data_IF_982254053094
#
_entry.id   IF_982254053094
#
_cell.length_a   1.000
_cell.length_b   1.000
_cell.length_c   1.000
_cell.angle_alpha   90.00
_cell.angle_beta   90.00
_cell.angle_gamma   90.00
#
_symmetry.space_group_name_H-M   'P 1'
#
loop_
_entity.id
_entity.type
_entity.pdbx_description
1 polymer ?
#
# COMPACT_ATOMS: atom_id res chain seq x y z
N UNK A 1 -11.06 -34.98 -28.38
CA UNK A 1 -12.38 -34.18 -26.97
C UNK A 1 -12.31 -32.63 -27.19
N UNK A 2 -11.02 -31.80 -26.88
CA UNK A 2 -11.27 -30.50 -27.24
C UNK A 2 -11.71 -29.84 -28.06
N UNK A 3 -10.35 -30.00 -29.01
CA UNK A 3 -10.87 -29.51 -30.72
C UNK A 3 -11.67 -29.99 -31.28
N UNK A 4 -12.46 -30.99 -31.23
CA UNK A 4 -13.77 -31.32 -31.74
C UNK A 4 -15.12 -30.64 -31.03
N UNK A 5 -14.96 -30.48 -29.55
CA UNK A 5 -16.06 -29.58 -29.11
C UNK A 5 -15.74 -28.30 -29.66
N UNK A 6 -15.07 -27.26 -29.25
CA UNK A 6 -14.71 -25.97 -30.00
C UNK A 6 -15.35 -26.06 -31.69
N UNK A 7 -15.03 -26.59 -32.59
CA UNK A 7 -15.48 -27.12 -33.80
C UNK A 7 -17.14 -27.14 -33.52
N UNK A 8 -17.81 -27.47 -32.99
CA UNK A 8 -19.31 -27.41 -32.80
C UNK A 8 -19.67 -26.41 -32.28
N UNK A 9 -19.14 -26.04 -31.23
CA UNK A 9 -19.57 -24.51 -30.95
C UNK A 9 -19.68 -23.76 -31.64
N UNK A 10 -18.09 -23.58 -32.23
CA UNK A 10 -18.20 -22.18 -33.74
C UNK A 10 -18.96 -22.43 -34.71
N UNK A 11 -19.08 -23.46 -35.06
CA UNK A 11 -20.26 -23.74 -36.13
C UNK A 11 -21.84 -23.49 -36.01
N UNK A 12 -21.97 -23.54 -34.77
CA UNK A 12 -23.37 -23.13 -33.92
C UNK A 12 -23.47 -21.80 -33.60
N UNK A 13 -22.36 -21.48 -33.32
CA UNK A 13 -22.18 -19.93 -33.08
C UNK A 13 -22.43 -19.24 -34.23
N UNK A 14 -21.73 -19.49 -35.41
CA UNK A 14 -21.85 -19.20 -37.08
C UNK A 14 -23.50 -19.07 -37.60
N UNK A 15 -23.86 -20.23 -37.25
CA UNK A 15 -25.24 -20.54 -37.60
C UNK A 15 -26.14 -19.34 -37.00
N UNK A 16 -25.96 -19.33 -35.40
CA UNK A 16 -26.90 -18.20 -34.94
C UNK A 16 -26.56 -16.87 -35.20
N UNK A 17 -25.88 -16.51 -35.72
CA UNK A 17 -25.24 -15.08 -36.44
C UNK A 17 -25.42 -15.14 -37.70
N UNK A 18 -25.73 -16.04 -38.42
CA UNK A 18 -26.46 -15.90 -40.10
C UNK A 18 -27.71 -16.01 -39.19
N UNK A 19 -28.65 -16.65 -38.58
CA UNK A 19 -29.75 -16.48 -38.52
C UNK A 19 -30.51 -15.07 -37.95
N UNK A 20 -29.65 -14.83 -36.48
CA UNK A 20 -29.57 -13.14 -36.53
C UNK A 20 -29.92 -12.14 -37.47
N UNK A 21 -28.53 -12.37 -38.48
CA UNK A 21 -28.30 -11.13 -39.90
C UNK A 21 -29.65 -11.56 -40.90
N UNK A 22 -30.18 -13.04 -41.54
CA UNK A 22 -31.16 -12.98 -41.98
C UNK A 22 -32.62 -12.20 -41.07
N UNK A 23 -32.54 -12.10 -39.75
CA UNK A 23 -33.66 -11.81 -39.99
C UNK A 23 -33.91 -9.93 -39.24
N UNK A 24 -32.39 -9.73 -39.05
CA UNK A 24 -32.28 -8.18 -39.40
C UNK A 24 -32.53 -7.71 -41.06
N UNK A 25 -32.23 -8.55 -41.65
CA UNK A 25 -32.11 -8.18 -43.30
C UNK A 25 -33.29 -8.64 -43.33
N UNK A 26 -34.43 -9.09 -43.08
CA UNK A 26 -35.48 -9.40 -43.25
C UNK A 26 -36.56 -8.06 -42.66
N UNK A 27 -36.51 -7.98 -41.46
CA UNK A 27 -36.78 -6.61 -40.76
C UNK A 27 -36.54 -5.58 -41.26
N UNK A 28 -35.25 -5.02 -41.89
CA UNK A 28 -34.69 -3.84 -42.96
C UNK A 28 -35.65 -4.04 -43.92
N UNK A 29 -36.47 -5.15 -44.65
CA UNK A 29 -36.67 -5.47 -45.99
C UNK A 29 -38.38 -4.79 -45.95
N UNK A 30 -38.80 -5.00 -44.67
CA UNK A 30 -39.85 -4.53 -44.15
C UNK A 30 -39.50 -3.12 -44.10
N UNK A 31 -39.49 -2.55 -43.12
CA UNK A 31 -39.18 -1.36 -43.08
C UNK A 31 -39.03 -0.64 -44.33
N UNK A 32 -38.63 -0.65 -45.12
CA UNK A 32 -38.38 0.21 -46.61
C UNK A 32 -39.26 1.06 -46.84
N UNK A 33 -40.24 1.21 -45.91
CA UNK A 33 -41.30 2.57 -46.51
C UNK A 33 -41.07 3.92 -45.34
N UNK A 34 -40.45 5.16 -45.58
CA UNK A 34 -40.45 6.54 -44.30
C UNK A 34 -42.30 6.06 -44.10
N UNK A 35 -43.53 6.09 -44.51
CA UNK A 35 -44.50 5.67 -44.29
C UNK A 35 -45.07 4.61 -43.01
N UNK A 36 -44.55 3.44 -42.83
CA UNK A 36 -44.46 2.43 -42.22
C UNK A 36 -43.98 2.66 -41.08
N UNK A 37 -42.42 3.17 -40.79
CA UNK A 37 -41.58 3.76 -39.70
C UNK A 37 -42.47 5.14 -39.14
N UNK A 38 -43.27 5.73 -39.69
CA UNK A 38 -44.08 7.01 -39.31
C UNK A 38 -45.62 6.46 -38.39
N UNK A 39 -45.79 5.20 -39.23
CA UNK A 39 -47.02 4.39 -38.77
C UNK A 39 -46.62 3.67 -37.49
N UNK A 40 -46.19 3.28 -37.57
CA UNK A 40 -45.02 2.56 -36.38
C UNK A 40 -45.10 3.44 -35.01
N UNK A 41 -46.06 3.51 -34.39
CA UNK A 41 -46.03 4.44 -33.23
C UNK A 41 -45.19 3.94 -32.28
N UNK A 42 -45.07 2.77 -31.86
CA UNK A 42 -44.22 2.59 -30.76
C UNK A 42 -42.26 2.41 -31.10
N UNK A 43 -42.45 2.26 -32.13
CA UNK A 43 -40.90 2.61 -32.51
C UNK A 43 -40.35 4.37 -32.89
N UNK A 44 -41.33 5.23 -33.02
CA UNK A 44 -41.28 6.56 -33.27
C UNK A 44 -41.19 7.06 -31.54
N UNK A 45 -41.64 6.82 -30.21
CA UNK A 45 -41.72 6.67 -29.12
C UNK A 45 -40.71 5.67 -28.44
N UNK A 46 -39.94 4.73 -29.12
CA UNK A 46 -38.64 4.51 -28.71
C UNK A 46 -37.73 5.09 -28.67
N UNK A 47 -37.71 5.65 -30.35
CA UNK A 47 -36.50 6.96 -30.57
C UNK A 47 -36.85 8.07 -30.24
N UNK A 48 -38.60 8.93 -29.73
CA UNK A 48 -38.46 9.85 -28.93
C UNK A 48 -37.41 9.42 -27.55
N UNK A 49 -38.20 9.17 -26.91
CA UNK A 49 -37.22 8.38 -25.85
C UNK A 49 -36.09 8.08 -25.44
N UNK A 50 -34.95 7.63 -26.24
CA UNK A 50 -34.00 7.18 -26.75
C UNK A 50 -33.36 9.27 -26.71
N UNK A 51 -33.95 9.75 -27.75
CA UNK A 51 -33.23 10.81 -28.28
C UNK A 51 -33.67 11.66 -26.83
N UNK A 52 -34.74 11.64 -26.21
CA UNK A 52 -35.23 12.62 -25.23
C UNK A 52 -34.54 12.57 -23.74
N UNK A 53 -33.55 11.49 -23.54
CA UNK A 53 -32.50 11.35 -22.42
C UNK A 53 -31.88 12.64 -22.09
N UNK A 54 -31.60 12.61 -20.86
CA UNK A 54 -30.77 14.06 -20.80
C UNK A 54 -28.96 13.48 -21.38
N UNK A 55 -28.99 12.07 -21.41
CA UNK A 55 -27.87 11.86 -21.45
C UNK A 55 -27.34 11.58 -23.24
N UNK A 56 -28.42 11.68 -24.25
CA UNK A 56 -28.55 12.30 -25.24
C UNK A 56 -27.54 13.24 -26.08
N UNK A 57 -26.73 13.34 -26.54
CA UNK A 57 -26.25 14.44 -27.10
C UNK A 57 -25.71 14.49 -28.63
N UNK A 58 -26.23 15.75 -28.79
CA UNK A 58 -26.15 16.05 -30.44
C UNK A 58 -24.71 17.15 -30.96
N UNK A 59 -24.19 16.50 -32.18
CA UNK A 59 -23.05 16.95 -32.74
C UNK A 59 -23.65 17.10 -34.32
N UNK A 60 -22.40 18.51 -34.69
CA UNK A 60 -22.90 18.75 -35.98
C UNK A 60 -21.64 17.91 -36.10
N UNK A 61 -21.94 17.23 -37.20
CA UNK A 61 -20.50 16.06 -37.73
C UNK A 61 -19.28 16.98 -38.28
N UNK A 62 -19.90 18.12 -38.59
CA UNK A 62 -18.60 19.16 -39.33
C UNK A 62 -17.71 19.73 -38.38
N UNK A 63 -18.25 19.77 -36.82
CA UNK A 63 -17.47 20.09 -35.62
C UNK A 63 -16.54 18.74 -34.98
N UNK A 64 -15.72 18.35 -35.61
CA UNK A 64 -14.81 17.28 -35.29
C UNK A 64 -14.00 17.80 -34.04
N UNK A 65 -14.27 18.38 -33.86
CA UNK A 65 -13.65 19.34 -32.60
C UNK A 65 -14.21 18.84 -31.28
N UNK A 66 -15.32 19.76 -30.86
CA UNK A 66 -16.70 19.19 -30.14
C UNK A 66 -16.87 18.07 -30.33
N UNK A 67 -17.08 17.23 -31.30
CA UNK A 67 -17.39 16.55 -30.84
C UNK A 67 -16.54 14.94 -30.45
N UNK A 68 -15.36 15.25 -30.82
CA UNK A 68 -14.31 14.47 -30.48
C UNK A 68 -13.95 15.13 -28.88
N UNK A 69 -14.66 16.30 -28.38
CA UNK A 69 -14.07 16.45 -27.16
C UNK A 69 -15.14 15.90 -26.68
N UNK A 70 -16.59 15.85 -26.57
CA UNK A 70 -17.58 15.36 -25.91
C UNK A 70 -17.30 13.92 -25.93
N UNK A 71 -16.99 13.03 -27.32
CA UNK A 71 -16.82 11.41 -27.38
C UNK A 71 -15.79 11.19 -26.76
N UNK A 72 -14.56 12.14 -26.32
CA UNK A 72 -13.33 12.15 -25.12
C UNK A 72 -14.27 12.20 -23.89
N UNK A 73 -15.27 13.02 -23.59
CA UNK A 73 -15.83 13.48 -22.51
C UNK A 73 -16.89 12.05 -21.73
N UNK A 74 -17.10 11.20 -23.33
CA UNK A 74 -18.19 9.81 -22.62
C UNK A 74 -17.25 9.05 -23.23
N UNK A 75 -15.74 8.94 -23.52
CA UNK A 75 -15.32 7.42 -23.63
C UNK A 75 -14.56 7.64 -22.68
N UNK A 76 -13.51 8.81 -22.34
CA UNK A 76 -12.82 9.25 -21.12
C UNK A 76 -13.71 9.92 -20.38
N UNK A 77 -13.70 10.11 -19.30
CA UNK A 77 -12.82 10.27 -18.41
C UNK A 77 -12.98 9.41 -17.06
N UNK A 78 -11.98 8.62 -16.36
CA UNK A 78 -12.37 8.73 -15.37
C UNK A 78 -13.91 7.50 -14.44
N UNK A 79 -13.89 6.36 -15.32
CA UNK A 79 -15.26 5.43 -14.60
C UNK A 79 -14.54 4.85 -13.37
N UNK A 80 -14.73 6.35 -12.27
CA UNK A 80 -14.51 6.93 -10.82
C UNK A 80 -15.78 6.77 -10.91
N UNK A 81 -16.04 5.81 -9.74
CA UNK A 81 -17.50 6.24 -9.11
C UNK A 81 -17.90 8.21 -8.44
N UNK A 82 -18.38 8.68 -8.90
CA UNK A 82 -18.76 9.84 -7.86
C UNK A 82 -18.22 9.35 -6.49
N UNK A 83 -19.16 8.57 -6.23
CA UNK A 83 -18.44 8.46 -4.27
C UNK A 83 -18.26 7.17 -3.88
N UNK A 84 -17.80 6.79 -3.31
CA UNK A 84 -17.06 5.07 -2.77
C UNK A 84 -18.54 4.81 -2.17
N UNK A 85 -18.41 3.74 -2.13
CA UNK A 85 -19.35 2.74 -1.29
C UNK A 85 -18.81 2.91 0.10
N UNK A 86 -19.70 2.58 1.38
CA UNK A 86 -19.47 2.96 2.60
C UNK A 86 -18.36 1.91 3.04
N UNK A 87 -18.14 0.54 2.34
CA UNK A 87 -17.48 -0.46 2.52
C UNK A 87 -16.12 -0.14 2.04
N UNK A 88 -16.19 0.47 1.07
CA UNK A 88 -14.97 0.92 0.14
C UNK A 88 -14.44 1.98 1.17
N UNK A 89 -14.98 2.30 1.71
CA UNK A 89 -14.45 4.13 2.90
C UNK A 89 -14.06 3.37 4.06
N UNK A 90 -14.74 2.28 4.52
CA UNK A 90 -13.99 1.10 5.54
C UNK A 90 -12.86 0.74 5.48
N UNK A 91 -12.90 -0.02 4.12
CA UNK A 91 -11.27 -0.53 3.86
C UNK A 91 -10.64 -0.01 3.26
N UNK A 92 -10.63 1.19 2.95
CA UNK A 92 -9.59 2.47 2.83
C UNK A 92 -8.99 3.12 4.35
N UNK A 93 -9.70 3.29 4.98
CA UNK A 93 -9.25 3.72 6.27
C UNK A 93 -8.66 2.65 6.91
N UNK A 94 -8.84 1.37 6.71
CA UNK A 94 -8.40 0.38 7.75
C UNK A 94 -7.08 0.11 6.68
N UNK A 95 -6.98 0.37 5.27
CA UNK A 95 -5.62 0.10 4.48
C UNK A 95 -4.76 1.12 5.22
N UNK A 96 -5.24 2.54 5.29
CA UNK A 96 -4.54 3.67 5.52
C UNK A 96 -3.86 3.45 6.80
N UNK A 97 -4.65 2.84 8.38
CA UNK A 97 -4.47 2.39 9.56
C UNK A 97 -3.22 1.61 9.50
N UNK A 98 -3.20 0.18 8.64
CA UNK A 98 -1.99 -0.29 8.88
C UNK A 98 -0.77 0.17 8.13
N UNK A 99 -0.54 1.15 7.20
CA UNK A 99 -0.11 1.80 6.44
C UNK A 99 0.66 2.56 8.07
N UNK A 100 0.37 3.12 8.42
CA UNK A 100 0.62 4.13 9.64
C UNK A 100 1.21 3.36 10.91
N UNK A 101 0.71 1.78 11.22
CA UNK A 101 1.09 1.18 11.96
C UNK A 101 2.60 0.69 11.32
N UNK A 102 2.45 0.07 10.38
CA UNK A 102 3.71 -0.50 9.72
C UNK A 102 4.81 0.92 9.27
N UNK A 103 4.43 2.39 8.94
CA UNK A 103 5.59 3.70 9.21
C UNK A 103 6.40 3.62 10.53
N UNK A 104 5.13 3.35 11.65
CA UNK A 104 5.49 3.91 13.15
C UNK A 104 6.58 3.04 13.52
N UNK A 105 6.29 1.52 13.57
CA UNK A 105 7.18 0.29 13.79
C UNK A 105 8.13 0.75 12.95
N UNK A 106 8.70 0.89 11.26
CA UNK A 106 9.73 0.84 10.47
C UNK A 106 10.64 1.62 11.23
N UNK A 107 9.83 3.32 11.93
CA UNK A 107 10.57 4.58 12.50
C UNK A 107 11.03 3.57 14.17
N UNK A 108 10.27 2.64 14.60
CA UNK A 108 11.12 2.03 15.71
C UNK A 108 12.84 1.09 15.85
N UNK A 109 12.23 0.49 14.48
CA UNK A 109 13.18 -0.25 14.01
C UNK A 109 14.63 0.39 13.42
N UNK A 110 14.50 1.36 13.01
CA UNK A 110 15.14 2.09 12.30
C UNK A 110 15.98 2.79 13.63
N UNK A 111 15.15 3.45 14.72
CA UNK A 111 15.93 3.78 15.73
C UNK A 111 16.62 2.76 16.59
N UNK A 112 16.38 1.64 16.83
CA UNK A 112 17.10 0.41 17.23
C UNK A 112 18.04 -0.34 16.50
N UNK A 113 18.24 0.03 15.39
CA UNK A 113 19.28 -0.38 14.40
C UNK A 113 20.58 0.74 14.46
N UNK A 114 19.96 2.23 14.68
CA UNK A 114 21.05 3.33 15.06
C UNK A 114 21.59 3.08 16.41
N UNK A 115 20.90 2.64 17.37
CA UNK A 115 21.31 2.56 18.93
C UNK A 115 21.94 1.40 18.89
N UNK A 116 22.02 0.07 18.52
CA UNK A 116 22.73 -1.04 18.31
C UNK A 116 24.22 -1.12 17.86
N UNK A 117 24.14 -0.27 16.61
CA UNK A 117 25.08 0.07 16.07
C UNK A 117 26.08 1.26 16.95
N UNK A 118 25.23 2.07 17.29
CA UNK A 118 26.47 2.66 18.26
C UNK A 118 27.01 2.25 19.30
N UNK A 119 26.32 1.26 19.96
CA UNK A 119 27.10 0.34 21.18
C UNK A 119 27.82 0.15 20.25
N UNK A 120 27.88 -0.84 19.24
CA UNK A 120 28.79 -1.79 19.27
C UNK A 120 30.49 -1.17 18.91
N UNK A 121 29.91 0.52 18.13
CA UNK A 121 31.11 1.64 18.08
C UNK A 121 31.92 1.86 19.25
N UNK A 122 30.97 2.03 19.97
CA UNK A 122 31.76 2.53 21.64
C UNK A 122 32.37 1.32 22.34
N UNK A 123 31.77 -0.08 22.42
CA UNK A 123 32.50 -0.99 22.77
C UNK A 123 33.62 -1.09 22.10
N UNK A 124 33.54 -1.14 20.52
CA UNK A 124 34.81 -1.46 19.99
C UNK A 124 36.11 -0.01 20.12
N UNK A 125 35.49 0.78 20.58
CA UNK A 125 36.40 2.26 20.62
C UNK A 125 37.24 2.16 22.34
N UNK A 126 36.09 1.35 23.22
CA UNK A 126 36.57 1.05 24.24
C UNK A 126 37.59 0.33 24.36
N UNK A 127 37.03 -0.98 23.74
CA UNK A 127 38.19 -2.02 23.64
C UNK A 127 40.16 -1.33 23.25
N UNK A 128 39.72 -1.17 22.13
CA UNK A 128 41.32 -0.30 21.08
C UNK A 128 41.82 0.62 22.33
N UNK A 129 41.02 1.17 23.17
CA UNK A 129 41.65 2.64 23.86
C UNK A 129 42.33 1.43 25.25
N UNK A 130 41.57 0.57 25.70
CA UNK A 130 41.77 -0.25 26.81
C UNK A 130 43.50 -0.71 26.58
N UNK A 131 42.91 -1.62 25.23
CA UNK A 131 44.19 -2.44 24.88
C UNK A 131 45.33 -1.07 25.28
N UNK A 132 45.34 0.15 24.08
CA UNK A 132 46.70 0.80 24.23
C UNK A 132 46.81 1.31 25.61
N UNK A 133 46.14 1.39 26.48
CA UNK A 133 46.27 1.93 28.22
C UNK A 133 47.14 0.60 28.67
N UNK A 134 46.79 -0.44 28.47
CA UNK A 134 47.63 -1.41 28.97
C UNK A 134 48.94 -1.74 28.52
N UNK A 135 49.03 -1.16 27.07
CA UNK A 135 50.54 -1.67 26.67
C UNK A 135 51.33 -0.32 27.29
N UNK A 136 50.80 0.72 27.67
CA UNK A 136 51.38 2.34 28.49
C UNK A 136 51.74 2.23 29.56
N UNK A 137 51.07 1.20 30.58
CA UNK A 137 51.18 0.96 31.88
C UNK A 137 51.56 -0.28 32.70
N UNK A 138 52.55 -0.93 31.68
CA UNK A 138 52.93 -2.30 31.38
C UNK A 138 53.04 -2.64 33.26
N UNK A 139 53.58 -1.64 34.05
CA UNK A 139 53.34 -1.80 35.44
C UNK A 139 52.42 -1.55 36.61
N UNK A 140 52.04 -0.79 35.98
CA UNK A 140 50.54 -0.11 36.79
C UNK A 140 49.48 -1.10 37.12
N UNK A 141 49.02 -1.72 36.43
CA UNK A 141 47.55 -2.63 36.50
C UNK A 141 48.17 -4.09 36.52
N UNK A 142 47.55 -4.58 37.43
CA UNK A 142 47.89 -6.14 37.54
C UNK A 142 47.27 -7.02 36.70
N UNK A 143 47.98 -8.00 35.94
CA UNK A 143 47.99 -8.83 34.89
C UNK A 143 46.56 -9.70 34.35
N UNK A 144 45.95 -9.89 36.21
CA UNK A 144 44.56 -10.46 36.30
C UNK A 144 43.80 -9.35 36.11
N UNK A 145 44.13 -8.23 35.94
CA UNK A 145 42.86 -7.56 35.68
C UNK A 145 42.59 -6.84 34.62
N UNK A 146 43.71 -6.53 33.69
CA UNK A 146 43.72 -6.40 32.73
C UNK A 146 43.06 -7.36 31.66
N UNK A 147 43.17 -8.71 31.91
CA UNK A 147 42.41 -10.20 31.19
C UNK A 147 41.28 -9.87 31.55
N UNK A 148 40.62 -9.65 32.82
CA UNK A 148 39.21 -9.62 33.16
C UNK A 148 38.32 -8.45 32.38
N UNK A 149 39.00 -7.21 31.92
CA UNK A 149 38.59 -6.11 32.13
C UNK A 149 38.18 -6.79 30.33
N UNK A 150 39.43 -6.70 29.59
CA UNK A 150 39.45 -7.16 27.95
C UNK A 150 38.46 -7.88 27.87
N UNK A 151 38.09 -9.59 28.78
CA UNK A 151 37.23 -10.42 28.83
C UNK A 151 35.95 -10.38 28.76
N UNK A 152 35.21 -8.83 29.89
CA UNK A 152 34.51 -8.14 30.33
C UNK A 152 34.25 -7.36 28.95
N UNK A 153 34.52 -6.68 28.09
CA UNK A 153 34.38 -5.90 27.07
C UNK A 153 33.97 -6.66 25.98
N UNK A 154 34.50 -7.81 25.73
CA UNK A 154 34.75 -8.54 24.35
C UNK A 154 33.38 -9.56 24.93
N UNK A 155 32.94 -10.00 26.00
CA UNK A 155 31.87 -10.44 26.50
C UNK A 155 30.25 -9.74 26.24
N UNK A 156 30.65 -8.20 26.92
CA UNK A 156 29.45 -7.28 26.27
C UNK A 156 29.34 -7.16 24.69
N UNK A 157 30.35 -6.79 23.98
CA UNK A 157 30.48 -7.32 22.62
C UNK A 157 29.68 -8.16 21.68
N UNK A 158 29.74 -9.45 22.12
CA UNK A 158 29.65 -10.42 21.72
C UNK A 158 28.12 -10.90 21.82
N UNK A 159 27.69 -10.16 23.36
CA UNK A 159 26.31 -10.21 23.64
C UNK A 159 25.17 -9.17 22.62
N UNK A 160 25.68 -8.16 22.79
CA UNK A 160 25.32 -7.45 21.77
C UNK A 160 24.80 -7.60 20.14
N UNK A 161 26.10 -8.14 19.88
CA UNK A 161 26.35 -8.35 18.34
C UNK A 161 25.31 -9.62 18.30
N UNK A 162 25.05 -10.75 19.26
CA UNK A 162 24.27 -11.71 19.35
C UNK A 162 22.39 -11.27 19.43
N UNK A 163 22.88 -10.34 20.12
CA UNK A 163 21.20 -9.25 20.36
C UNK A 163 21.02 -8.72 19.27
N UNK A 164 22.13 -7.89 18.42
CA UNK A 164 21.60 -7.74 17.49
C UNK A 164 21.14 -8.72 16.08
N UNK A 165 21.56 -9.57 16.51
CA UNK A 165 21.72 -11.06 15.49
C UNK A 165 20.16 -11.33 15.49
N UNK A 166 19.32 -11.46 16.46
CA UNK A 166 18.09 -11.93 16.98
C UNK A 166 16.97 -11.01 16.38
N UNK A 167 17.19 -9.72 17.15
CA UNK A 167 16.50 -8.26 16.37
C UNK A 167 16.66 -8.34 14.70
N UNK A 168 17.57 -8.85 14.15
CA UNK A 168 17.50 -8.05 12.73
C UNK A 168 17.26 -6.67 12.27
N UNK A 169 17.22 -5.85 13.18
CA UNK A 169 16.47 -4.54 13.05
C UNK A 169 16.28 -3.59 11.85
N UNK A 170 17.57 -3.86 11.12
CA UNK A 170 17.68 -3.37 9.70
C UNK A 170 16.77 -4.12 8.52
N UNK A 171 16.48 -5.52 8.65
CA UNK A 171 15.99 -6.09 7.77
C UNK A 171 14.20 -6.04 7.82
N UNK A 172 14.43 -5.67 9.43
CA UNK A 172 12.10 -5.81 9.82
C UNK A 172 12.05 -4.42 9.02
N UNK A 173 12.83 -3.21 9.06
CA UNK A 173 12.83 -2.10 9.09
C UNK A 173 12.20 -1.74 7.28
N UNK A 174 13.45 -2.60 7.05
CA UNK A 174 13.45 -2.44 4.90
C UNK A 174 11.90 -3.72 4.72
N UNK A 175 11.70 -4.90 5.33
CA UNK A 175 10.55 -5.32 5.37
C UNK A 175 8.84 -4.55 5.94
N UNK A 176 8.91 -3.73 6.49
CA UNK A 176 7.73 -3.21 7.22
C UNK A 176 7.50 -2.23 6.24
N UNK A 177 8.70 -0.76 5.52
CA UNK A 177 8.58 -0.23 4.88
C UNK A 177 8.38 -0.60 3.53
N UNK A 178 8.85 -1.38 2.61
CA UNK A 178 8.12 -1.98 1.83
C UNK A 178 6.85 -2.60 1.80
N UNK A 179 6.19 -3.58 2.43
CA UNK A 179 5.11 -3.72 2.72
C UNK A 179 4.38 -2.30 3.12
N UNK A 180 4.41 -1.38 3.62
CA UNK A 180 3.86 -0.12 3.56
C UNK A 180 3.67 0.57 2.55
N UNK A 181 4.89 0.36 1.46
CA UNK A 181 4.64 0.93 0.28
C UNK A 181 4.43 -0.06 -0.77
N UNK A 182 4.18 -1.47 -0.52
CA UNK A 182 3.00 -2.13 -1.16
C UNK A 182 1.54 -2.18 -1.22
N UNK A 183 1.39 -1.61 0.23
CA UNK A 183 -0.09 -1.47 0.81
C UNK A 183 -0.60 0.12 0.17
N UNK A 184 0.40 1.34 0.04
CA UNK A 184 -0.13 2.35 -0.46
C UNK A 184 0.03 2.49 -2.34
N UNK A 185 0.27 1.37 -2.05
CA UNK A 185 0.65 1.36 -4.28
C UNK A 185 -1.13 0.52 -4.78
N UNK A 186 -1.41 -0.49 -3.37
CA UNK A 186 -2.91 -1.06 -3.65
C UNK A 186 -4.31 -0.38 -3.31
N UNK A 187 -3.57 0.93 -2.61
CA UNK A 187 -4.64 1.74 -2.21
C UNK A 187 -4.90 3.04 -2.86
N UNK A 188 -3.46 3.29 -3.87
CA UNK A 188 -3.95 4.25 -5.52
C UNK A 188 -4.56 3.70 -6.10
N UNK A 189 -3.73 2.38 -6.79
CA UNK A 189 -4.55 1.35 -7.70
C UNK A 189 -6.30 1.40 -7.52
N UNK A 190 -6.41 0.88 -6.20
CA UNK A 190 -7.69 0.91 -5.88
C UNK A 190 -8.51 2.38 -6.06
N UNK A 191 -7.95 3.42 -5.55
CA UNK A 191 -8.41 5.11 -5.87
C UNK A 191 -8.26 5.61 -7.22
N UNK A 192 -7.43 4.84 -8.34
CA UNK A 192 -7.40 5.69 -9.63
C UNK A 192 -8.22 4.36 -10.40
N UNK A 193 -8.76 3.23 -10.30
CA UNK A 193 -9.63 2.37 -10.54
C UNK A 193 -8.66 1.47 -11.73
N UNK A 194 -7.18 1.30 -11.46
CA UNK A 194 -6.35 1.14 -12.86
C UNK A 194 -6.02 -0.15 -12.21
N UNK A 195 -5.34 -0.91 -13.40
CA UNK A 195 -4.96 -2.34 -13.10
C UNK A 195 -6.23 -3.90 -12.99
N UNK A 196 -5.70 -4.21 -11.46
CA UNK A 196 -7.08 -5.21 -11.50
C UNK A 196 -8.38 -4.81 -11.02
N UNK A 197 -8.08 -3.25 -10.80
CA UNK A 197 -9.42 -2.90 -10.18
C UNK A 197 -10.42 -2.12 -11.08
N UNK A 198 -9.73 -2.06 -12.48
CA UNK A 198 -10.31 -1.64 -13.91
C UNK A 198 -11.70 -2.75 -14.28
N UNK A 199 -12.91 -2.00 -13.83
CA UNK A 199 -13.74 -2.57 -14.12
C UNK A 199 -14.27 -3.00 -15.91
N UNK A 200 -14.45 -4.28 -15.92
CA UNK A 200 -14.37 -5.03 -16.88
C UNK A 200 -15.62 -3.83 -18.13
N UNK A 201 -15.17 -3.76 -19.32
CA UNK A 201 -15.43 -3.15 -20.07
C UNK A 201 -17.43 -2.97 -20.69
N UNK A 202 -17.88 -4.72 -19.88
CA UNK A 202 -19.04 -4.99 -20.25
C UNK A 202 -20.22 -4.27 -19.13
N UNK A 203 -19.83 -3.34 -18.41
CA UNK A 203 -20.65 -3.03 -17.52
C UNK A 203 -20.92 -1.83 -17.83
N UNK A 204 -21.50 -1.60 -18.79
CA UNK A 204 -22.24 -0.17 -19.00
C UNK A 204 -23.27 0.05 -18.94
N UNK A 205 -23.83 -1.33 -18.26
CA UNK A 205 -25.23 -0.71 -16.93
C UNK A 205 -24.87 -0.49 -15.52
N UNK A 206 -26.15 0.20 -14.69
CA UNK A 206 -25.59 0.77 -13.40
C UNK A 206 -25.29 -0.34 -12.68
N UNK A 207 -26.27 -1.77 -13.09
CA UNK A 207 -26.12 -2.76 -12.55
C UNK A 207 -24.71 -3.06 -12.47
N UNK A 208 -24.01 -3.20 -13.78
CA UNK A 208 -22.38 -3.97 -13.85
C UNK A 208 -21.73 -3.08 -13.44
N UNK A 209 -21.97 -1.58 -13.06
CA UNK A 209 -21.06 -0.74 -12.35
C UNK A 209 -21.13 -0.89 -11.11
N UNK A 210 -22.07 -1.54 -10.44
CA UNK A 210 -22.02 -1.79 -8.96
C UNK A 210 -21.50 -3.16 -8.28
N UNK A 211 -21.61 -4.31 -9.53
CA UNK A 211 -20.79 -5.70 -9.55
C UNK A 211 -19.51 -5.70 -9.07
N UNK A 212 -19.10 -4.23 -10.39
CA UNK A 212 -17.49 -4.01 -10.40
C UNK A 212 -16.94 -3.57 -9.54
N UNK A 213 -17.82 -2.91 -8.62
CA UNK A 213 -17.26 -1.50 -7.32
C UNK A 213 -17.28 -3.01 -6.28
N UNK A 214 -18.31 -3.90 -6.25
CA UNK A 214 -18.10 -4.82 -4.78
C UNK A 214 -16.81 -5.94 -5.27
N UNK A 215 -16.23 -5.91 -6.64
CA UNK A 215 -15.76 -6.77 -7.33
C UNK A 215 -14.36 -6.16 -6.74
N UNK A 216 -14.40 -5.13 -7.10
CA UNK A 216 -12.76 -4.03 -6.82
C UNK A 216 -12.46 -4.24 -5.69
N UNK A 217 -13.71 -3.71 -4.35
CA UNK A 217 -13.74 -4.37 -3.22
C UNK A 217 -13.21 -5.45 -2.40
N UNK A 218 -13.35 -6.45 -3.19
CA UNK A 218 -13.02 -7.38 -2.69
C UNK A 218 -11.84 -8.24 -2.74
N UNK A 219 -11.22 -7.52 -4.12
CA UNK A 219 -10.02 -7.38 -4.44
C UNK A 219 -8.79 -6.47 -3.35
N UNK A 220 -9.53 -5.39 -2.96
CA UNK A 220 -8.72 -4.82 -2.22
C UNK A 220 -8.54 -5.08 -0.67
N UNK A 221 -9.87 -6.00 -0.23
CA UNK A 221 -9.70 -7.21 1.28
C UNK A 221 -9.18 -8.30 1.26
N UNK A 222 -8.70 -8.71 -0.42
CA UNK A 222 -7.82 -10.10 -0.40
C UNK A 222 -6.34 -9.11 -0.44
N UNK A 223 -5.95 -8.13 -1.13
CA UNK A 223 -4.46 -7.72 -1.11
C UNK A 223 -4.19 -7.31 -0.04
N UNK A 224 -4.88 -6.71 0.59
CA UNK A 224 -4.73 -6.11 2.36
C UNK A 224 -4.00 -7.49 3.59
N UNK A 225 -5.13 -8.46 3.16
CA UNK A 225 -5.41 -10.18 4.19
C UNK A 225 -4.15 -10.43 3.71
N UNK A 226 -3.27 -10.49 1.76
CA UNK A 226 -1.84 -10.90 1.86
C UNK A 226 -0.60 -9.86 2.33
N UNK A 227 -0.54 -9.00 1.78
CA UNK A 227 -0.13 -7.90 2.41
C UNK A 227 0.32 -8.14 3.96
N UNK A 228 -0.81 -8.34 4.62
CA UNK A 228 -0.62 -8.31 6.36
C UNK A 228 -0.11 -9.90 6.24
N UNK A 229 -0.12 -11.02 5.81
CA UNK A 229 -0.25 -12.16 5.98
C UNK A 229 1.34 -12.63 5.40
N UNK A 230 1.93 -11.90 4.35
CA UNK A 230 3.72 -11.61 4.25
C UNK A 230 4.54 -10.81 5.07
N UNK A 231 3.74 -9.50 5.81
CA UNK A 231 4.63 -9.12 6.80
C UNK A 231 4.41 -10.32 7.98
N UNK A 232 3.43 -11.13 8.75
CA UNK A 232 3.62 -11.50 9.66
C UNK A 232 4.06 -13.07 9.68
N UNK A 233 4.76 -13.46 8.37
CA UNK A 233 5.72 -14.43 7.59
C UNK A 233 7.09 -13.65 7.72
N UNK A 234 7.36 -12.35 7.31
CA UNK A 234 9.00 -12.34 6.81
C UNK A 234 9.47 -11.24 8.47
N UNK A 235 8.22 -10.97 9.37
CA UNK A 235 8.59 -10.16 10.39
C UNK A 235 9.14 -11.30 11.64
N UNK A 236 9.27 -12.59 11.43
CA UNK A 236 8.84 -13.36 12.63
C UNK A 236 8.12 -13.75 13.42
N UNK A 237 7.09 -12.66 13.48
CA UNK A 237 6.23 -12.11 14.31
C UNK A 237 4.99 -13.21 14.22
N UNK A 238 5.32 -14.18 13.86
CA UNK A 238 3.87 -15.53 14.29
C UNK A 238 3.66 -15.50 15.58
N UNK A 239 5.13 -15.44 16.56
CA UNK A 239 4.69 -15.92 17.88
C UNK A 239 4.82 -15.00 18.52
N UNK A 240 4.81 -13.20 18.53
CA UNK A 240 4.36 -12.01 18.84
C UNK A 240 2.91 -11.83 19.04
N UNK A 241 2.42 -11.79 19.77
CA UNK A 241 0.71 -11.27 20.05
C UNK A 241 0.62 -9.92 19.03
N UNK A 242 1.09 -9.28 18.59
CA UNK A 242 1.26 -7.76 18.14
C UNK A 242 0.08 -7.61 16.93
N UNK A 243 -0.08 -8.79 16.54
CA UNK A 243 -1.04 -8.87 15.42
C UNK A 243 -2.60 -9.28 15.66
N UNK A 244 -2.57 -9.80 16.97
CA UNK A 244 -3.58 -11.02 17.36
C UNK A 244 -4.73 -9.53 17.72
N UNK A 245 -4.39 -8.32 18.39
CA UNK A 245 -5.33 -7.04 18.94
C UNK A 245 -5.83 -6.54 18.13
N UNK A 246 -4.97 -5.55 16.32
CA UNK A 246 -5.89 -5.12 16.13
C UNK A 246 -6.74 -5.35 14.76
N UNK A 247 -6.68 -6.55 14.23
CA UNK A 247 -7.75 -6.77 13.51
C UNK A 247 -9.00 -7.49 14.27
N UNK A 248 -9.09 -7.86 15.31
CA UNK A 248 -10.47 -7.97 15.31
C UNK A 248 -11.59 -7.14 15.78
N UNK A 249 -11.41 -6.07 14.34
CA UNK A 249 -12.11 -5.24 13.84
C UNK A 249 -13.50 -5.67 13.74
N UNK A 250 -14.67 -5.99 14.24
CA UNK A 250 -15.34 -7.36 13.45
C UNK A 250 -16.00 -6.89 12.35
N UNK A 251 -16.27 -8.18 11.85
CA UNK A 251 -17.05 -8.35 9.91
C UNK A 251 -16.16 -8.46 9.23
N UNK A 252 -14.55 -8.86 8.88
CA UNK A 252 -14.09 -9.40 7.78
C UNK A 252 -13.85 -10.52 8.19
N UNK A 253 -14.61 -11.76 7.87
CA UNK A 253 -14.84 -12.88 7.36
C UNK A 253 -15.10 -13.26 5.91
N UNK A 254 -13.81 -13.26 5.33
CA UNK A 254 -13.88 -13.31 3.66
C UNK A 254 -15.22 -14.24 3.63
N UNK A 255 -16.02 -13.42 2.10
CA UNK A 255 -17.17 -14.66 2.09
C UNK A 255 -16.61 -15.99 1.62
N UNK A 256 -16.94 -16.72 2.13
CA UNK A 256 -16.63 -18.30 1.95
C UNK A 256 -17.13 -18.75 0.67
N UNK A 257 -16.40 -18.06 -0.64
CA UNK A 257 -16.62 -18.49 -2.13
C UNK A 257 -15.43 -19.33 -2.32
N UNK A 258 -16.09 -20.30 -2.61
CA UNK A 258 -15.53 -21.55 -2.71
C UNK A 258 -14.85 -21.72 -4.25
N UNK A 259 -13.53 -20.42 -4.78
CA UNK A 259 -13.63 -20.35 -6.10
C UNK A 259 -11.99 -20.79 -6.62
N UNK A 260 -12.02 -21.73 -7.35
CA UNK A 260 -10.72 -22.75 -8.21
C UNK A 260 -9.84 -21.59 -8.80
N UNK A 261 -10.43 -20.13 -8.97
CA UNK A 261 -10.15 -19.19 -9.94
C UNK A 261 -8.37 -18.56 -9.19
N UNK A 262 -8.31 -18.69 -7.84
CA UNK A 262 -7.55 -18.07 -7.51
C UNK A 262 -6.22 -18.18 -7.88
N UNK A 263 -6.10 -19.64 -8.10
CA UNK A 263 -4.64 -20.26 -8.65
C UNK A 263 -4.26 -20.08 -10.05
N UNK A 264 -4.97 -19.22 -10.96
CA UNK A 264 -4.97 -19.22 -12.33
C UNK A 264 -4.01 -18.05 -12.71
N UNK A 265 -4.32 -16.15 -11.42
CA UNK A 265 -4.45 -15.18 -11.44
C UNK A 265 -2.75 -14.81 -11.06
N UNK A 266 -2.30 -15.94 -10.13
CA UNK A 266 -1.01 -15.51 -9.46
C UNK A 266 0.06 -16.73 -10.82
N UNK A 267 -0.12 -16.73 -12.00
CA UNK A 267 0.97 -17.32 -12.77
C UNK A 267 2.28 -16.64 -12.31
N UNK A 268 3.71 -17.76 -12.15
CA UNK A 268 4.61 -17.04 -11.98
C UNK A 268 4.74 -17.02 -10.42
N UNK A 269 4.86 -17.66 -9.29
CA UNK A 269 6.00 -17.72 -8.13
C UNK A 269 5.60 -19.13 -7.56
N UNK A 270 5.80 -20.52 -8.33
CA UNK A 270 5.95 -21.71 -8.09
C UNK A 270 7.62 -21.83 -6.69
N UNK A 271 7.02 -21.89 -5.42
CA UNK A 271 7.19 -23.36 -4.50
C UNK A 271 6.92 -23.03 -3.73
N UNK A 272 6.43 -22.16 -3.24
CA UNK A 272 5.93 -21.84 -1.58
C UNK A 272 4.54 -22.06 -1.15
N UNK A 273 3.87 -22.92 -1.97
CA UNK A 273 2.21 -23.00 -1.84
C UNK A 273 2.19 -24.30 -0.98
N UNK A 274 3.07 -25.28 -1.20
CA UNK A 274 3.41 -26.72 -0.82
C UNK A 274 3.52 -26.57 0.40
N UNK A 275 4.57 -25.66 1.47
CA UNK A 275 4.93 -25.90 2.57
C UNK A 275 3.95 -25.58 4.00
N UNK A 276 2.83 -24.13 2.88
CA UNK A 276 1.80 -23.86 3.70
C UNK A 276 0.72 -24.74 4.21
N UNK A 277 0.25 -25.50 3.49
CA UNK A 277 -1.02 -26.51 3.36
C UNK A 277 -0.69 -27.55 4.74
N UNK A 278 0.41 -27.72 4.78
CA UNK A 278 1.05 -28.96 5.92
C UNK A 278 1.39 -28.93 7.46
N UNK A 279 1.28 -26.88 7.83
CA UNK A 279 1.60 -26.56 9.06
C UNK A 279 -0.22 -26.54 9.38
N UNK A 280 -0.96 -26.16 8.98
CA UNK A 280 -2.26 -26.11 9.29
C UNK A 280 -2.82 -27.16 10.19
N UNK A 281 -2.55 -28.45 9.60
CA UNK A 281 -3.24 -29.69 10.15
C UNK A 281 -2.41 -30.22 11.71
N UNK A 282 -1.68 -29.58 12.23
CA UNK A 282 -0.82 -29.92 13.59
C UNK A 282 -1.14 -29.22 14.80
N UNK A 283 -2.32 -28.24 15.04
CA UNK A 283 -2.60 -27.12 15.96
C UNK A 283 -3.98 -27.75 16.39
N UNK A 284 -4.28 -29.07 16.77
CA UNK A 284 -5.51 -28.67 17.63
C UNK A 284 -5.43 -30.13 18.18
N UNK A 285 -5.00 -29.17 19.52
CA UNK A 285 -5.06 -30.30 20.90
C UNK A 285 -4.42 -29.61 22.28
N UNK A 286 -5.29 -28.55 23.16
CA UNK A 286 -4.80 -28.96 24.34
C UNK A 286 -5.86 -28.04 25.22
N UNK A 287 -6.41 -28.87 26.05
CA UNK A 287 -7.46 -28.31 27.37
C UNK A 287 -6.46 -27.92 28.36
N UNK A 288 -6.88 -26.53 28.66
CA UNK A 288 -6.44 -25.24 29.32
C UNK A 288 -7.52 -24.36 30.50
N UNK A 289 -8.37 -25.23 31.33
CA UNK A 289 -8.33 -24.45 32.44
C UNK A 289 -8.82 -22.72 32.36
N UNK A 290 -10.58 -22.46 33.03
CA UNK A 290 -11.10 -21.60 33.07
C UNK A 290 -10.54 -20.34 34.68
N UNK A 291 -9.51 -20.95 35.14
CA UNK A 291 -8.47 -20.04 35.66
C UNK A 291 -7.45 -18.98 35.27
N UNK A 292 -7.24 -19.48 34.06
CA UNK A 292 -6.32 -18.28 33.46
C UNK A 292 -7.01 -16.96 32.42
N UNK A 293 -8.64 -17.39 32.48
CA UNK A 293 -9.17 -16.18 31.81
C UNK A 293 -9.22 -14.67 32.70
N UNK A 294 -9.40 -14.82 33.56
CA UNK A 294 -9.41 -13.58 34.39
C UNK A 294 -8.06 -13.25 34.31
N UNK A 295 -6.92 -13.56 34.50
CA UNK A 295 -5.69 -12.53 34.30
C UNK A 295 -5.12 -12.28 33.15
N UNK A 296 -5.81 -13.22 31.98
CA UNK A 296 -5.86 -12.77 30.52
C UNK A 296 -6.49 -11.84 30.01
N UNK A 297 -7.30 -11.41 30.69
CA UNK A 297 -8.65 -10.25 30.26
C UNK A 297 -7.94 -9.36 30.80
N UNK A 298 -7.40 -8.67 32.21
CA UNK A 298 -6.97 -7.31 32.97
C UNK A 298 -5.53 -6.87 32.12
N UNK A 299 -4.66 -8.28 31.90
CA UNK A 299 -3.82 -7.83 30.84
C UNK A 299 -3.90 -7.58 29.00
N UNK A 300 -4.91 -8.05 28.61
CA UNK A 300 -5.86 -7.45 27.44
C UNK A 300 -6.09 -5.72 28.04
N UNK A 301 -6.73 -5.23 28.54
CA UNK A 301 -7.12 -4.40 28.97
C UNK A 301 -6.25 -3.47 29.07
N UNK A 302 -4.93 -3.21 30.22
CA UNK A 302 -3.96 -2.77 30.24
C UNK A 302 -3.61 -2.10 28.72
N UNK A 303 -3.21 -3.32 27.96
CA UNK A 303 -2.54 -2.98 27.01
C UNK A 303 -3.33 -2.71 25.52
N UNK A 304 -4.90 -2.52 25.69
CA UNK A 304 -5.58 -1.73 25.02
C UNK A 304 -5.29 -0.38 25.51
N UNK A 305 -5.39 0.04 27.00
CA UNK A 305 -5.57 1.28 27.07
C UNK A 305 -3.85 1.99 26.22
N UNK A 306 -2.53 1.50 26.55
CA UNK A 306 -1.42 2.05 26.21
C UNK A 306 -1.34 1.85 24.45
N UNK A 307 -2.32 1.01 23.77
CA UNK A 307 -2.09 1.07 22.11
C UNK A 307 -2.94 1.99 22.00
N UNK A 308 -4.46 2.51 22.72
CA UNK A 308 -5.01 3.88 22.13
C UNK A 308 -4.38 4.91 22.17
N UNK A 309 -3.71 5.09 22.89
CA UNK A 309 -2.74 6.05 23.11
C UNK A 309 -1.73 6.84 22.54
N UNK A 310 -1.18 5.45 21.42
CA UNK A 310 -0.15 5.81 20.62
C UNK A 310 -0.70 5.87 19.49
N UNK A 311 -1.83 5.02 18.82
CA UNK A 311 -3.13 4.89 17.77
C UNK A 311 -3.63 6.35 17.71
N UNK A 312 -4.13 6.93 18.73
CA UNK A 312 -4.28 8.61 18.59
C UNK A 312 -3.44 9.57 18.18
N UNK A 313 -2.23 9.47 18.40
CA UNK A 313 -0.90 10.26 17.90
C UNK A 313 -0.67 9.54 16.19
N UNK A 314 -1.24 8.70 15.83
CA UNK A 314 -0.61 7.79 14.41
C UNK A 314 -1.85 8.59 14.14
N UNK A 315 -3.04 8.47 13.87
CA UNK A 315 -4.49 8.48 12.91
C UNK A 315 -4.44 10.04 12.81
N UNK A 316 -3.32 10.86 13.23
CA UNK A 316 -3.49 12.26 13.25
C UNK A 316 -2.29 12.80 11.88
N UNK A 317 -2.14 12.47 11.41
CA UNK A 317 -0.58 12.63 10.64
C UNK A 317 -0.97 12.62 9.19
N UNK A 318 -2.60 11.98 8.67
CA UNK A 318 -3.62 12.05 7.42
C UNK A 318 -4.15 13.00 7.49
N UNK A 319 -4.53 13.64 8.24
CA UNK A 319 -5.62 14.75 8.90
C UNK A 319 -6.98 14.19 8.32
N UNK A 320 -7.14 13.09 8.75
CA UNK A 320 -8.70 12.00 8.10
C UNK A 320 -9.69 12.77 9.69
N UNK A 321 -9.25 13.31 10.43
CA UNK A 321 -9.87 14.08 11.33
C UNK A 321 -9.71 15.39 11.41
N UNK A 322 -10.08 16.24 10.97
CA UNK A 322 -10.31 17.96 10.90
C UNK A 322 -11.08 17.64 12.32
N UNK A 323 -10.96 17.88 14.04
CA UNK A 323 -11.74 17.79 14.76
C UNK A 323 -12.86 18.79 14.74
N UNK A 324 -13.52 18.25 14.82
CA UNK A 324 -15.45 18.58 14.60
C UNK A 324 -15.09 20.67 15.17
N UNK A 325 -14.71 21.34 15.64
CA UNK A 325 -14.46 22.37 16.65
C UNK A 325 -13.72 23.13 15.43
N UNK A 326 -13.12 23.01 14.29
CA UNK A 326 -12.81 24.00 13.23
C UNK A 326 -14.34 24.72 12.61
N UNK A 327 -15.30 24.17 12.61
CA UNK A 327 -16.41 24.78 11.68
C UNK A 327 -17.15 25.96 12.70
N UNK A 328 -17.14 25.71 13.77
CA UNK A 328 -17.83 27.37 14.67
C UNK A 328 -16.74 28.14 15.08
N UNK A 329 -16.08 28.99 14.18
CA UNK A 329 -15.49 29.96 13.84
C UNK A 329 -16.91 31.06 12.63
N UNK A 330 -17.14 31.66 13.95
CA UNK A 330 -18.34 32.90 13.50
C UNK A 330 -18.23 32.70 11.95
N UNK A 331 -19.16 32.53 11.23
CA UNK A 331 -19.68 32.94 10.00
C UNK A 331 -20.19 34.77 10.40
N UNK A 332 -19.58 35.26 9.79
CA UNK A 332 -19.59 36.75 9.77
C UNK A 332 -20.87 37.15 8.74
N UNK A 333 -22.21 37.35 9.25
CA UNK A 333 -23.24 37.76 8.01
C UNK A 333 -22.53 38.95 7.59
N UNK A 334 -22.49 38.81 5.89
CA UNK A 334 -22.70 40.30 5.34
C UNK A 334 -21.81 40.69 4.77
N UNK A 335 -21.35 40.25 3.22
CA UNK A 335 -21.47 41.08 2.03
C UNK A 335 -21.89 40.23 0.98
N UNK A 336 -22.93 40.26 0.14
CA UNK A 336 -22.98 39.79 -1.06
C UNK A 336 -22.25 40.93 -2.03
N UNK A 337 -20.94 40.50 -2.23
CA UNK A 337 -20.12 40.87 -3.04
C UNK A 337 -19.86 40.12 -4.08
N UNK A 338 -21.19 40.27 -5.32
CA UNK A 338 -20.93 39.99 -6.50
C UNK A 338 -19.83 39.74 -7.55
N UNK A 339 -18.90 39.15 -6.88
CA UNK A 339 -17.14 39.19 -7.72
C UNK A 339 -16.88 38.19 -8.46
N UNK A 340 -17.41 38.14 -9.76
CA UNK A 340 -17.28 37.20 -11.23
C UNK A 340 -15.79 37.26 -11.52
N UNK A 341 -14.90 37.15 -10.03
CA UNK A 341 -13.32 36.69 -10.53
C UNK A 341 -13.08 35.41 -10.57
N UNK A 342 -12.59 34.92 -11.88
CA UNK A 342 -12.37 33.36 -11.53
C UNK A 342 -11.34 33.05 -10.78
N UNK A 343 -12.09 32.64 -9.91
CA UNK A 343 -10.79 31.92 -8.65
C UNK A 343 -10.16 30.75 -9.36
N UNK A 344 -8.89 30.87 -9.54
CA UNK A 344 -7.98 29.45 -9.96
C UNK A 344 -8.84 28.60 -8.78
N UNK A 345 -9.37 27.48 -9.16
CA UNK A 345 -9.89 26.61 -7.62
C UNK A 345 -9.01 25.92 -6.70
N UNK A 346 -8.95 26.49 -5.78
CA UNK A 346 -8.37 26.31 -4.72
C UNK A 346 -7.71 24.55 -5.01
N UNK A 347 -6.20 24.60 -5.12
CA UNK A 347 -5.57 23.18 -5.12
C UNK A 347 -6.37 22.05 -4.21
N UNK A 348 -6.97 21.39 -5.05
CA UNK A 348 -8.00 20.42 -4.38
C UNK A 348 -7.07 19.25 -3.16
N UNK A 349 -7.15 19.86 -1.96
CA UNK A 349 -6.45 19.09 -1.04
C UNK A 349 -6.91 17.48 -0.96
N UNK A 350 -6.00 16.55 -0.73
CA UNK A 350 -5.72 15.10 -0.84
C UNK A 350 -6.91 14.83 -0.12
N UNK A 351 -8.05 14.21 0.24
CA UNK A 351 -9.08 13.62 0.80
C UNK A 351 -8.75 12.12 1.42
N UNK A 352 -7.46 11.98 0.62
CA UNK A 352 -7.33 10.33 1.13
C UNK A 352 -8.62 9.19 0.87
N UNK A 353 -9.87 9.40 0.88
CA UNK A 353 -10.81 8.71 0.45
C UNK A 353 -11.48 8.66 -0.60
N UNK A 354 -11.64 10.22 -1.47
CA UNK A 354 -11.91 10.16 -2.61
C UNK A 354 -11.19 9.46 -4.14
N UNK A 355 -12.11 9.24 -4.80
CA UNK A 355 -11.20 8.18 -6.31
C UNK A 355 -10.35 9.58 -6.54
N UNK A 356 -9.43 9.60 -7.52
CA UNK A 356 -8.18 10.10 -7.67
C UNK A 356 -7.84 9.76 -9.20
N UNK A 357 -7.85 10.70 -9.61
CA UNK A 357 -7.50 10.68 -11.40
C UNK A 357 -6.14 10.47 -11.54
N UNK A 358 -5.92 9.82 -12.89
CA UNK A 358 -4.27 9.99 -12.89
C UNK A 358 -3.28 11.06 -12.50
N UNK A 359 -4.00 12.26 -13.14
CA UNK A 359 -3.21 13.64 -12.50
C UNK A 359 -3.09 13.88 -10.82
N UNK A 360 -4.22 13.31 -10.56
CA UNK A 360 -4.51 13.81 -8.85
C UNK A 360 -3.05 12.80 -8.83
N UNK A 361 -3.34 11.35 -8.86
CA UNK A 361 -2.11 10.79 -8.28
C UNK A 361 -0.77 11.21 -8.64
N UNK A 362 -0.43 11.72 -9.65
CA UNK A 362 0.94 12.51 -9.85
C UNK A 362 1.26 13.31 -8.99
N UNK A 363 0.06 13.78 -8.62
CA UNK A 363 0.51 15.43 -8.17
C UNK A 363 0.61 15.07 -6.67
N UNK A 364 -0.53 14.25 -6.10
CA UNK A 364 -0.44 14.30 -4.73
C UNK A 364 0.52 13.38 -4.36
N UNK A 365 1.15 12.31 -5.14
CA UNK A 365 1.63 11.02 -4.63
C UNK A 365 3.29 11.45 -5.27
N UNK A 366 3.62 11.14 -6.68
CA UNK A 366 4.57 11.37 -7.38
C UNK A 366 5.52 12.90 -6.90
N UNK A 367 4.67 13.75 -7.24
CA UNK A 367 5.30 15.34 -6.91
C UNK A 367 6.01 15.64 -5.46
N UNK A 368 5.70 15.78 -4.64
CA UNK A 368 6.44 15.35 -3.14
C UNK A 368 7.28 14.06 -3.14
N UNK A 369 7.52 13.28 -3.45
CA UNK A 369 8.39 12.26 -3.59
C UNK A 369 9.36 12.47 -4.30
N UNK A 370 9.28 12.91 -5.37
CA UNK A 370 10.38 13.51 -6.05
C UNK A 370 10.93 14.64 -6.12
N UNK A 371 10.13 15.51 -4.95
CA UNK A 371 11.10 17.23 -4.72
C UNK A 371 12.00 16.20 -3.39
N UNK A 372 11.28 15.55 -2.64
CA UNK A 372 11.69 15.02 -1.09
C UNK A 372 13.26 14.56 -1.59
N UNK A 373 13.37 13.38 -2.97
CA UNK A 373 14.49 12.93 -3.57
C UNK A 373 15.23 13.67 -3.71
N UNK A 374 14.69 14.78 -4.60
CA UNK A 374 15.41 15.61 -5.05
C UNK A 374 16.17 16.38 -4.14
N UNK A 375 15.61 16.93 -3.05
CA UNK A 375 16.42 17.81 -1.62
C UNK A 375 17.28 17.37 -0.82
N UNK A 376 17.49 15.77 -0.92
CA UNK A 376 18.27 14.40 -0.61
C UNK A 376 19.35 14.34 -1.45
N UNK A 377 19.16 13.56 -2.36
CA UNK A 377 20.21 13.40 -3.47
C UNK A 377 21.73 14.03 -3.02
N UNK A 378 21.41 15.02 -3.42
CA UNK A 378 22.96 15.54 -3.21
C UNK A 378 23.76 15.89 -1.96
N UNK A 379 23.01 15.80 -0.88
CA UNK A 379 23.68 16.04 0.75
C UNK A 379 24.06 14.55 0.66
N UNK A 380 23.47 13.09 0.09
CA UNK A 380 24.07 11.59 0.20
C UNK A 380 25.51 12.13 -0.43
N UNK A 381 25.21 12.50 -1.94
CA UNK A 381 26.45 12.23 -2.62
C UNK A 381 27.69 13.06 -2.04
N UNK A 382 27.47 14.55 -1.25
CA UNK A 382 28.18 14.96 -0.26
C UNK A 382 29.10 14.12 0.71
N UNK A 383 27.77 13.60 1.42
CA UNK A 383 28.10 12.98 2.64
C UNK A 383 29.01 11.65 2.35
N UNK A 384 28.99 11.01 1.38
CA UNK A 384 29.59 9.87 0.62
C UNK A 384 31.19 10.15 0.21
N UNK A 385 31.51 11.30 -0.53
CA UNK A 385 32.50 11.96 -0.68
C UNK A 385 33.35 12.29 0.24
N UNK A 386 32.83 12.91 1.37
CA UNK A 386 33.24 12.93 2.83
C UNK A 386 33.80 12.01 3.35
N UNK A 387 32.76 10.34 3.47
CA UNK A 387 33.75 9.64 3.89
C UNK A 387 34.99 9.00 2.85
N UNK A 388 34.55 8.85 1.68
CA UNK A 388 35.84 8.45 1.10
C UNK A 388 36.48 9.44 1.35
N UNK A 389 36.87 10.21 1.32
CA UNK A 389 38.13 11.16 1.57
C UNK A 389 38.32 11.14 2.95
N UNK A 390 38.03 11.05 3.60
CA UNK A 390 38.13 10.71 5.45
C UNK A 390 38.80 9.03 5.44
N UNK A 391 38.53 7.98 4.64
CA UNK A 391 39.25 7.22 4.25
C UNK A 391 40.34 7.13 3.40
N UNK A 392 40.12 7.22 2.59
CA UNK A 392 41.62 7.80 2.27
C UNK A 392 42.67 8.67 2.90
N UNK A 393 42.72 9.59 3.47
CA UNK A 393 43.24 10.58 4.96
C UNK A 393 43.86 9.53 5.82
N UNK A 394 43.07 8.18 6.37
CA UNK A 394 42.99 7.66 7.54
C UNK A 394 44.33 6.37 6.94
N UNK A 395 43.78 5.90 5.64
CA UNK A 395 45.01 5.12 4.82
C UNK A 395 46.32 5.77 4.56
N UNK A 396 46.47 7.26 4.07
CA UNK A 396 47.49 7.37 4.02
C UNK A 396 47.94 8.28 5.45
N UNK A 397 47.57 8.62 6.50
CA UNK A 397 47.91 8.54 7.64
C UNK A 397 48.73 7.48 8.21
N UNK A 398 48.25 6.63 8.09
CA UNK A 398 48.56 4.73 8.76
C UNK A 398 49.50 4.70 7.64
N UNK A 399 49.55 4.65 6.17
CA UNK A 399 51.51 4.67 5.68
C UNK A 399 52.02 5.47 6.52
N UNK A 400 51.84 6.49 6.35
CA UNK A 400 52.96 7.76 7.16
C UNK A 400 53.63 7.40 8.18
N UNK A 401 52.35 7.31 9.32
CA UNK A 401 52.83 6.22 10.54
C UNK A 401 54.19 4.93 10.60
N UNK A 402 53.70 4.23 9.73
CA UNK A 402 54.03 2.85 9.27
C UNK A 402 55.40 3.04 8.74
N UNK A 403 55.60 4.28 7.87
CA UNK A 403 57.28 4.62 7.70
C UNK A 403 57.82 5.42 8.24
N UNK A 404 57.07 6.34 9.35
CA UNK A 404 57.81 7.35 9.82
C UNK A 404 58.63 6.62 11.44
N UNK A 405 57.94 5.22 11.70
CA UNK A 405 58.16 4.18 12.96
C UNK A 405 59.44 3.72 12.20
N UNK A 406 60.35 3.95 12.11
CA UNK A 406 61.77 3.94 12.60
C UNK A 406 62.13 2.56 13.31
N UNK A 407 62.78 1.57 13.12
CA UNK A 407 62.54 0.68 14.14
C UNK A 407 63.90 0.98 14.50
N UNK A 408 63.89 1.94 15.37
CA UNK A 408 65.29 1.95 16.34
C UNK A 408 65.11 0.75 17.64
N UNK A 409 65.02 0.09 16.93
CA UNK A 409 65.44 -1.03 18.22
C UNK A 409 67.29 -0.90 17.77
#
# INVERSE_FOLDING_TARGET
AGAEWFREKKDLLVKLLEDMLEDSIKYDAKVKTKRSFVANQEMWLAVYNILGRENVHTGNIHDHKRISGKLFDLAQLDRLPQQNTLEALVLLRTAWSVVDVYNANAWWCKLYARLTHCFLLVIGVATVTFTVLCMKYEGSMGEATQHTVLLGLALTGAFFTGFAAIVDPARKWIQLRNSAYAMEAEIWQFRARVGKYQGTSTSSSDHGRLQSERHAEGLLQKAILLIQGRVRLASGLKETGFFSLTMTADNLEPPLEEDDEADALLGSTSMSSRLLQRISSLSRNDVAGKAGLRLKKAQADRHKRQSGLKLRGAHFRHKQFKPLDSHMSAEKPGLLESDDSHHAPASPEDSHHAPATPEDYIRWRMVPKINFYKGRIPKYAFLRRLFQGSLLISALTTSVLATLSMPSW
#
